data_IF_385407030457
#
_entry.id   IF_385407030457
#
_cell.length_a   1.000
_cell.length_b   1.000
_cell.length_c   1.000
_cell.angle_alpha   90.00
_cell.angle_beta   90.00
_cell.angle_gamma   90.00
#
_symmetry.space_group_name_H-M   'P 1'
#
loop_
_entity.id
_entity.type
_entity.pdbx_description
1 polymer ?
#
# COMPACT_ATOMS: atom_id res chain seq x y z
N UNK A 1 10.16 -16.09 7.40
CA UNK A 1 9.65 -15.41 8.81
C UNK A 1 9.07 -14.16 7.42
N UNK A 2 7.58 -14.33 8.22
CA UNK A 2 6.70 -13.88 7.69
C UNK A 2 6.53 -11.78 7.74
N UNK A 3 6.58 -11.32 6.64
CA UNK A 3 6.67 -9.57 6.73
C UNK A 3 4.88 -9.47 6.64
N UNK A 4 4.70 -8.80 7.86
CA UNK A 4 3.14 -8.42 7.86
C UNK A 4 2.62 -7.23 8.46
N UNK A 5 1.95 -6.08 7.69
CA UNK A 5 1.96 -4.49 8.71
C UNK A 5 0.48 -4.25 7.44
N UNK A 6 -0.05 -3.67 8.20
CA UNK A 6 -1.49 -3.23 8.57
C UNK A 6 -1.56 -1.59 8.41
N UNK A 7 -1.98 -1.24 6.94
CA UNK A 7 -1.90 0.07 6.32
C UNK A 7 -3.78 0.99 6.42
N UNK A 8 -4.39 1.64 6.38
CA UNK A 8 -5.83 2.70 6.41
C UNK A 8 -5.63 2.97 5.46
N UNK A 9 -4.24 4.11 5.14
CA UNK A 9 -4.63 5.11 4.53
C UNK A 9 -3.17 4.86 3.73
N UNK A 10 -3.18 6.31 2.40
CA UNK A 10 -2.16 6.30 1.89
C UNK A 10 -0.77 6.39 2.66
N UNK A 11 -0.72 7.82 3.28
CA UNK A 11 0.40 7.88 4.03
C UNK A 11 1.01 7.07 4.49
N UNK A 12 0.08 6.04 5.44
CA UNK A 12 0.41 4.75 5.73
C UNK A 12 1.09 3.91 5.02
N UNK A 13 0.32 3.69 4.19
CA UNK A 13 1.13 2.93 2.81
C UNK A 13 2.65 3.24 2.32
N UNK A 14 2.61 4.24 1.96
CA UNK A 14 3.99 5.32 1.89
C UNK A 14 5.46 5.00 2.76
N UNK A 15 4.32 4.98 3.79
CA UNK A 15 5.87 4.57 5.11
C UNK A 15 5.97 2.95 5.07
N UNK A 16 5.30 2.52 5.26
CA UNK A 16 5.05 0.68 5.02
C UNK A 16 6.07 0.86 4.21
N UNK A 17 6.29 0.99 3.05
CA UNK A 17 6.76 0.82 1.55
C UNK A 17 7.97 1.34 1.86
N UNK A 18 7.93 2.47 2.49
CA UNK A 18 9.77 2.83 2.60
C UNK A 18 10.08 2.30 3.78
N UNK A 19 9.39 1.23 5.00
CA UNK A 19 10.25 0.57 5.79
C UNK A 19 10.56 -0.75 5.30
N UNK A 20 9.76 -1.31 4.16
CA UNK A 20 10.14 -2.49 3.37
C UNK A 20 11.34 -2.31 2.73
N UNK A 21 11.28 -1.13 1.74
CA UNK A 21 12.44 -1.00 0.69
C UNK A 21 13.92 -1.17 1.75
N UNK A 22 13.96 -0.39 3.15
CA UNK A 22 14.98 0.10 3.62
C UNK A 22 15.60 -1.50 4.65
N UNK A 23 14.68 -1.76 4.56
CA UNK A 23 14.71 -3.45 5.07
C UNK A 23 15.32 -4.51 4.17
N UNK A 24 15.35 -4.10 2.92
CA UNK A 24 15.62 -5.13 2.05
C UNK A 24 16.86 -4.38 1.60
N UNK A 25 17.17 -3.00 2.06
CA UNK A 25 18.61 -2.08 1.28
C UNK A 25 18.68 -2.23 -0.02
N UNK A 26 17.65 -1.69 0.12
CA UNK A 26 17.27 -0.87 -1.68
C UNK A 26 17.18 0.79 -1.63
N UNK A 27 18.22 1.03 -2.56
CA UNK A 27 17.94 2.51 -2.52
C UNK A 27 16.58 3.13 -3.16
N UNK A 28 15.98 4.35 -2.64
CA UNK A 28 15.06 5.07 -3.47
C UNK A 28 14.99 4.89 -5.15
N UNK A 29 16.02 5.02 -5.54
CA UNK A 29 16.26 5.15 -6.87
C UNK A 29 16.45 3.73 -7.77
N UNK A 30 17.06 3.00 -7.47
CA UNK A 30 16.79 1.94 -7.57
C UNK A 30 15.16 1.12 -7.95
N UNK A 31 14.33 1.60 -6.65
CA UNK A 31 13.10 1.04 -6.75
C UNK A 31 12.03 1.98 -8.07
N UNK A 32 12.32 2.82 -7.62
CA UNK A 32 11.62 4.18 -8.70
C UNK A 32 11.86 3.32 -9.65
N UNK A 33 13.49 3.08 -10.39
CA UNK A 33 13.76 3.22 -12.18
C UNK A 33 12.77 1.39 -12.05
N UNK A 34 12.97 0.36 -11.60
CA UNK A 34 12.58 -0.62 -11.42
C UNK A 34 11.13 -0.77 -11.79
N UNK A 35 9.96 0.09 -11.01
CA UNK A 35 9.00 0.30 -10.70
C UNK A 35 8.15 1.26 -11.70
N UNK A 36 9.39 1.97 -12.53
CA UNK A 36 8.57 2.94 -14.04
C UNK A 36 8.44 4.03 -13.24
N UNK A 37 8.65 4.58 -11.66
CA UNK A 37 8.18 5.60 -11.15
C UNK A 37 9.09 6.71 -11.43
N UNK A 38 9.25 7.77 -11.02
CA UNK A 38 10.31 8.72 -10.80
C UNK A 38 10.63 8.73 -9.60
N UNK A 39 11.70 9.46 -9.27
CA UNK A 39 12.05 9.06 -7.59
C UNK A 39 12.01 10.49 -6.66
N UNK A 40 11.22 11.61 -7.60
CA UNK A 40 10.54 12.52 -6.68
C UNK A 40 8.99 11.96 -6.30
N UNK A 41 8.36 11.26 -6.97
CA UNK A 41 7.12 10.54 -6.75
C UNK A 41 7.55 9.59 -5.85
N UNK A 42 8.14 8.97 -5.70
CA UNK A 42 8.18 7.58 -4.58
C UNK A 42 9.15 8.15 -3.45
N UNK A 43 9.73 9.19 -3.49
CA UNK A 43 9.77 9.81 -2.40
C UNK A 43 8.74 10.55 -1.61
N UNK A 44 8.21 11.50 -2.43
CA UNK A 44 6.66 11.79 -1.80
C UNK A 44 5.68 10.72 -1.33
N UNK A 45 5.76 9.88 -2.10
CA UNK A 45 5.01 8.87 -1.24
C UNK A 45 5.67 7.91 -0.09
N UNK A 46 6.51 7.65 -0.01
CA UNK A 46 7.40 7.33 1.56
C UNK A 46 7.39 8.56 2.37
N UNK A 47 7.48 9.69 2.29
CA UNK A 47 6.90 10.92 3.23
C UNK A 47 5.96 11.01 3.65
N UNK A 48 4.51 10.12 2.81
CA UNK A 48 3.61 11.08 3.58
C UNK A 48 2.28 11.76 2.90
N UNK A 49 3.56 12.61 1.83
CA UNK A 49 2.90 13.37 1.06
C UNK A 49 1.81 13.52 0.23
N UNK A 50 1.30 12.10 -0.26
CA UNK A 50 0.66 12.02 -1.23
C UNK A 50 -1.15 11.63 -0.73
N UNK A 51 -1.95 11.59 -1.16
CA UNK A 51 -3.31 10.72 -0.32
C UNK A 51 -3.66 10.36 -1.02
N UNK A 52 -3.70 10.25 -2.83
CA UNK A 52 -3.74 9.38 -3.85
C UNK A 52 -3.00 8.64 -4.47
N UNK A 53 -3.11 7.54 -4.94
CA UNK A 53 -1.78 6.90 -5.28
C UNK A 53 -2.05 5.57 -6.42
N UNK A 54 -2.04 5.63 -7.80
CA UNK A 54 -2.35 5.05 -8.95
C UNK A 54 -2.85 3.17 -8.56
N UNK A 55 -3.06 2.40 -8.75
CA UNK A 55 -3.22 0.92 -8.19
C UNK A 55 -2.43 0.07 -8.91
N UNK A 56 -2.11 0.82 -10.40
CA UNK A 56 -1.10 0.17 -10.92
C UNK A 56 0.33 0.50 -10.73
N UNK A 57 0.38 1.62 -10.01
CA UNK A 57 1.96 2.52 -9.71
C UNK A 57 1.93 1.49 -8.54
N UNK A 58 0.85 1.32 -8.12
CA UNK A 58 1.29 0.31 -6.53
C UNK A 58 1.83 -0.82 -6.77
N UNK A 59 1.03 -1.90 -7.76
CA UNK A 59 1.22 -2.69 -7.85
C UNK A 59 2.72 -3.02 -8.56
N UNK A 60 3.17 -2.27 -9.09
CA UNK A 60 4.53 -2.08 -9.69
C UNK A 60 5.78 -2.02 -8.44
N UNK A 61 5.28 -1.23 -7.55
CA UNK A 61 6.13 -0.60 -6.51
C UNK A 61 6.16 -2.21 -5.44
N UNK A 62 5.16 -2.94 -5.39
CA UNK A 62 4.67 -4.09 -4.49
C UNK A 62 5.79 -5.27 -5.29
N UNK A 63 5.78 -4.89 -6.04
CA UNK A 63 6.31 -6.54 -7.15
C UNK A 63 7.80 -6.32 -7.12
N UNK A 64 8.52 -5.40 -7.23
CA UNK A 64 9.85 -4.81 -6.64
C UNK A 64 9.70 -4.73 -5.35
N UNK A 65 9.67 -4.66 -4.45
CA UNK A 65 9.57 -4.96 -3.14
C UNK A 65 9.70 -6.35 -2.19
N UNK A 66 9.11 -7.50 -3.62
CA UNK A 66 8.43 -8.40 -3.05
C UNK A 66 7.09 -8.66 -2.04
N UNK A 67 6.19 -8.10 -2.51
CA UNK A 67 5.30 -8.21 -1.79
C UNK A 67 3.77 -8.07 -2.92
N UNK A 68 3.02 -8.83 -2.20
CA UNK A 68 1.46 -8.40 -2.79
C UNK A 68 0.77 -7.85 -2.26
N UNK A 69 -0.97 -7.32 -2.64
CA UNK A 69 -1.92 -7.35 -2.23
C UNK A 69 -2.69 -8.59 -1.77
N UNK A 70 -3.48 -8.11 -0.89
CA UNK A 70 -4.21 -8.79 0.36
C UNK A 70 -5.15 -8.54 0.81
N UNK A 71 -5.90 -9.18 1.08
CA UNK A 71 -7.70 -8.35 1.86
C UNK A 71 -7.62 -9.11 3.35
N UNK A 72 -7.73 -8.55 4.24
CA UNK A 72 -7.88 -9.24 5.14
C UNK A 72 -9.18 -8.08 6.34
N UNK A 73 -9.81 -9.55 6.74
CA UNK A 73 -11.01 -8.90 7.78
C UNK A 73 -10.45 -8.38 8.83
N UNK A 74 -10.69 -6.81 9.05
CA UNK A 74 -10.25 -5.52 9.89
C UNK A 74 -11.33 -5.80 11.29
N UNK A 75 -12.13 -5.81 11.28
CA UNK A 75 -13.33 -5.71 11.63
C UNK A 75 -13.96 -7.04 12.57
N UNK A 76 -15.01 -6.68 13.54
CA UNK A 76 -15.83 -8.20 14.13
C UNK A 76 -16.84 -8.70 12.94
N UNK A 77 -17.56 -9.43 12.72
CA UNK A 77 -18.79 -9.92 12.07
C UNK A 77 -19.52 -8.65 11.98
N UNK A 78 -20.23 -8.33 12.92
CA UNK A 78 -20.89 -6.63 12.83
C UNK A 78 -20.47 -5.81 11.86
N UNK A 79 -19.11 -5.34 11.89
CA UNK A 79 -19.00 -4.15 10.71
C UNK A 79 -19.45 -4.76 9.39
N UNK A 80 -19.15 -6.16 8.90
CA UNK A 80 -18.99 -6.92 7.82
C UNK A 80 -20.88 -6.52 7.56
N UNK A 81 -21.71 -7.07 8.24
CA UNK A 81 -22.99 -7.08 8.36
C UNK A 81 -23.41 -5.60 8.11
N UNK A 82 -22.90 -4.57 8.85
CA UNK A 82 -23.34 -3.24 8.71
C UNK A 82 -23.12 -2.56 7.53
N UNK A 83 -22.27 -3.19 6.71
CA UNK A 83 -21.77 -2.93 5.37
C UNK A 83 -22.92 -3.12 4.44
N UNK A 84 -23.01 -4.65 4.92
CA UNK A 84 -24.11 -5.44 3.66
C UNK A 84 -25.28 -4.92 4.03
N UNK A 85 -25.83 -4.40 5.01
CA UNK A 85 -27.25 -4.07 4.95
C UNK A 85 -27.02 -2.26 4.34
N UNK A 86 -26.12 -1.58 4.22
CA UNK A 86 -26.12 -0.20 3.78
C UNK A 86 -26.14 -0.66 1.98
N UNK A 87 -25.57 -1.91 1.53
CA UNK A 87 -25.48 -1.86 0.49
C UNK A 87 -26.73 -2.93 -0.10
N UNK A 88 -27.46 -3.34 1.03
CA UNK A 88 -28.35 -4.16 0.47
C UNK A 88 -29.44 -3.13 0.27
N UNK A 89 -29.60 -2.21 1.25
CA UNK A 89 -30.52 -1.05 1.02
C UNK A 89 -30.88 -0.19 -0.17
N UNK A 90 -29.91 -0.50 -1.06
CA UNK A 90 -29.17 0.52 -2.31
C UNK A 90 -29.23 -0.68 -3.79
N UNK A 91 -29.10 -1.71 -3.35
CA UNK A 91 -29.71 -2.93 -4.31
C UNK A 91 -30.48 -3.35 -5.21
#
# INVERSE_FOLDING_TARGET
MTYTTSVQTIPELGQALAQRRKLLNLKQGQVAAQSGLSQALLSRLENGQLTEFGARKLMAVLAVLGLELTFTDVGAAGTLDELRRERGGTA
#
